data_IF_225041770497
#
_entry.id   IF_225041770497
#
_cell.length_a   1.000
_cell.length_b   1.000
_cell.length_c   1.000
_cell.angle_alpha   90.00
_cell.angle_beta   90.00
_cell.angle_gamma   90.00
#
_symmetry.space_group_name_H-M   'P 1'
#
loop_
_entity.id
_entity.type
_entity.pdbx_description
1 polymer ?
#
# COMPACT_ATOMS: atom_id res chain seq x y z
N UNK A 1 17.45 11.42 -9.31
CA UNK A 1 18.31 11.26 -8.58
C UNK A 1 18.23 12.95 -8.01
N UNK A 2 17.45 13.19 -6.81
CA UNK A 2 17.75 14.94 -6.66
C UNK A 2 18.89 14.83 -5.80
N UNK A 3 20.01 14.66 -6.11
CA UNK A 3 21.20 14.84 -5.45
C UNK A 3 21.31 14.68 -4.13
N UNK A 4 20.54 14.48 -3.65
CA UNK A 4 20.41 14.24 -1.75
C UNK A 4 21.13 12.39 -1.15
N UNK A 5 21.39 12.80 -0.09
CA UNK A 5 22.26 11.58 0.40
C UNK A 5 20.70 10.68 0.93
N UNK A 6 20.60 9.66 1.42
CA UNK A 6 20.01 8.79 1.99
C UNK A 6 19.19 9.44 3.26
N UNK A 7 20.12 9.91 4.01
CA UNK A 7 19.99 10.39 5.36
C UNK A 7 18.86 12.23 5.52
N UNK A 8 19.36 12.87 4.30
CA UNK A 8 18.87 13.88 4.01
C UNK A 8 17.56 13.86 3.21
N UNK A 9 17.46 12.96 2.16
CA UNK A 9 16.21 11.95 1.92
C UNK A 9 15.48 11.75 2.96
N UNK A 10 15.69 10.84 4.01
CA UNK A 10 14.68 10.57 5.24
C UNK A 10 14.22 11.40 6.14
N UNK A 11 15.36 12.27 6.52
CA UNK A 11 15.00 13.76 7.38
C UNK A 11 13.89 14.65 6.50
N UNK A 12 13.89 14.79 5.03
CA UNK A 12 13.04 15.33 4.09
C UNK A 12 11.56 15.01 4.43
N UNK A 13 10.85 13.67 3.99
CA UNK A 13 10.44 12.58 4.24
C UNK A 13 9.60 13.20 5.60
N UNK A 14 10.56 12.68 6.46
CA UNK A 14 9.73 12.43 7.94
C UNK A 14 8.91 13.97 8.53
N UNK A 15 9.38 15.52 7.76
CA UNK A 15 9.24 16.78 7.96
C UNK A 15 7.96 17.13 7.17
N UNK A 16 8.18 16.37 6.15
CA UNK A 16 6.55 16.47 5.18
C UNK A 16 5.52 16.37 5.78
N UNK A 17 4.46 16.98 5.28
CA UNK A 17 2.92 16.73 5.69
C UNK A 17 2.40 15.70 5.24
N UNK A 18 0.92 15.54 5.06
CA UNK A 18 0.40 14.45 4.52
C UNK A 18 0.35 15.09 3.22
N UNK A 19 -0.02 16.25 2.85
CA UNK A 19 -0.86 16.88 1.68
C UNK A 19 0.83 16.61 0.69
N UNK A 20 1.76 17.21 1.71
CA UNK A 20 3.30 17.70 1.00
C UNK A 20 3.88 16.16 0.22
N UNK A 21 3.84 15.52 1.61
CA UNK A 21 4.05 13.66 1.20
C UNK A 21 3.19 12.80 -0.41
N UNK A 22 2.13 13.51 -0.21
CA UNK A 22 1.11 13.09 -1.53
C UNK A 22 1.75 13.76 -2.82
N UNK A 23 1.65 15.07 -2.79
CA UNK A 23 2.12 15.76 -4.23
C UNK A 23 3.83 15.68 -4.37
N UNK A 24 4.36 15.08 -3.97
CA UNK A 24 5.90 14.39 -3.50
C UNK A 24 5.63 13.32 -4.42
N UNK A 25 5.22 12.30 -3.61
CA UNK A 25 4.99 10.74 -4.53
C UNK A 25 4.18 11.01 -5.65
N UNK A 26 3.28 12.07 -6.04
CA UNK A 26 2.83 11.80 -7.33
C UNK A 26 3.50 12.19 -8.51
N UNK A 27 4.45 13.21 -7.73
CA UNK A 27 5.53 13.32 -8.73
C UNK A 27 6.65 12.69 -8.98
N UNK A 28 6.97 11.94 -8.38
CA UNK A 28 7.43 10.28 -8.40
C UNK A 28 6.87 9.07 -9.40
N UNK A 29 5.71 9.03 -9.09
CA UNK A 29 5.09 7.73 -9.44
C UNK A 29 4.83 8.76 -10.96
N UNK A 30 3.86 9.81 -11.36
CA UNK A 30 3.67 10.11 -12.37
C UNK A 30 4.74 10.86 -13.05
N UNK A 31 6.25 11.27 -12.87
CA UNK A 31 6.75 12.02 -13.36
C UNK A 31 6.84 12.02 -14.70
N UNK A 32 6.27 13.28 -15.42
CA UNK A 32 5.78 14.15 -16.54
C UNK A 32 6.43 13.09 -17.67
N UNK A 33 5.56 11.73 -17.75
CA UNK A 33 4.94 10.83 -19.21
C UNK A 33 4.39 12.11 -19.74
N UNK A 34 4.47 13.02 -20.89
CA UNK A 34 3.47 13.91 -21.94
C UNK A 34 3.27 12.37 -22.81
N UNK A 35 2.32 11.25 -22.52
CA UNK A 35 1.72 10.46 -23.28
C UNK A 35 0.48 11.33 -23.30
N UNK A 36 0.07 12.43 -24.02
CA UNK A 36 -1.09 13.20 -24.29
C UNK A 36 -2.28 12.44 -24.33
N UNK A 37 -2.36 11.12 -24.57
CA UNK A 37 -3.79 10.45 -24.82
C UNK A 37 -4.10 9.82 -23.76
N UNK A 38 -3.46 9.77 -22.16
CA UNK A 38 -3.76 8.87 -20.74
C UNK A 38 -3.75 9.61 -19.95
N UNK A 39 -5.01 10.30 -18.95
CA UNK A 39 -4.64 10.93 -17.93
C UNK A 39 -4.51 10.11 -16.75
N UNK A 40 -3.99 9.81 -16.13
CA UNK A 40 -3.60 8.92 -14.82
C UNK A 40 -3.83 10.50 -13.54
N UNK A 41 -5.05 9.18 -12.76
CA UNK A 41 -5.19 10.20 -11.30
C UNK A 41 -5.39 8.73 -10.38
N UNK A 42 -5.32 8.91 -9.30
CA UNK A 42 -5.08 8.01 -8.24
C UNK A 42 -6.00 8.72 -6.89
N UNK A 43 -6.26 7.63 -6.08
CA UNK A 43 -7.03 7.75 -4.89
C UNK A 43 -7.61 6.36 -4.07
N UNK A 44 -7.02 7.21 -2.46
CA UNK A 44 -7.43 5.63 -1.69
C UNK A 44 -8.47 5.17 -1.52
N UNK A 45 -8.79 3.55 -1.63
CA UNK A 45 -10.20 3.32 -1.28
C UNK A 45 -10.09 2.80 0.04
N UNK A 46 -10.51 3.59 1.30
CA UNK A 46 -10.46 2.89 2.43
C UNK A 46 -11.29 2.29 2.89
N UNK A 47 -12.88 2.14 2.10
CA UNK A 47 -13.70 1.49 2.14
C UNK A 47 -13.44 -0.28 1.95
N UNK A 48 -11.92 -0.53 0.68
CA UNK A 48 -11.64 -1.90 -0.01
C UNK A 48 -10.37 -1.97 1.52
N UNK A 49 -9.68 -0.93 1.83
CA UNK A 49 -8.63 -1.35 2.74
C UNK A 49 -9.06 -2.11 4.05
N UNK A 50 -10.39 -1.23 4.78
CA UNK A 50 -11.02 -1.91 5.72
C UNK A 50 -11.98 -3.14 5.95
N UNK A 51 -12.22 -3.53 4.51
CA UNK A 51 -12.74 -4.96 4.64
C UNK A 51 -11.58 -5.94 4.31
N UNK A 52 -10.25 -5.59 3.80
CA UNK A 52 -8.95 -6.30 3.76
C UNK A 52 -9.13 -6.72 5.24
N UNK A 53 -8.94 -5.96 6.13
CA UNK A 53 -8.61 -5.93 7.49
C UNK A 53 -9.59 -6.38 8.37
N UNK A 54 -10.85 -6.88 7.91
CA UNK A 54 -12.09 -7.62 8.37
C UNK A 54 -11.94 -9.43 8.09
N UNK A 55 -11.35 -9.02 6.56
CA UNK A 55 -11.24 -10.29 6.16
C UNK A 55 -9.94 -11.05 6.67
N UNK A 56 -8.88 -10.68 6.99
CA UNK A 56 -7.79 -10.82 7.15
C UNK A 56 -8.06 -11.19 8.83
N UNK A 57 -8.68 -10.98 9.72
CA UNK A 57 -9.27 -10.90 10.84
C UNK A 57 -10.23 -12.32 10.87
N UNK A 58 -10.91 -12.59 10.04
CA UNK A 58 -11.83 -13.65 9.43
C UNK A 58 -10.47 -14.86 9.66
N UNK A 59 -9.65 -14.61 8.49
CA UNK A 59 -8.73 -15.72 8.66
C UNK A 59 -7.85 -15.88 9.65
N UNK A 60 -7.71 -15.32 10.67
CA UNK A 60 -6.86 -15.30 11.63
C UNK A 60 -7.72 -16.12 12.47
N UNK A 61 -9.29 -15.93 12.82
CA UNK A 61 -10.40 -16.41 13.97
C UNK A 61 -10.46 -18.21 13.08
N UNK A 62 -10.88 -18.10 12.04
CA UNK A 62 -10.78 -19.83 11.36
C UNK A 62 -9.11 -20.23 11.52
N UNK A 63 -8.29 -19.68 12.01
CA UNK A 63 -7.01 -20.41 12.61
C UNK A 63 -6.28 -20.41 14.04
N UNK A 64 -7.80 -20.24 14.84
CA UNK A 64 -7.70 -20.18 16.21
C UNK A 64 -6.71 -19.15 16.75
N UNK A 65 -6.21 -17.93 15.77
CA UNK A 65 -5.72 -16.28 16.39
C UNK A 65 -6.02 -15.92 16.62
N UNK A 66 -6.14 -14.67 17.51
CA UNK A 66 -6.60 -13.56 17.85
C UNK A 66 -6.16 -11.99 16.90
N UNK A 67 -7.29 -11.66 16.79
CA UNK A 67 -7.93 -10.49 15.77
C UNK A 67 -6.58 -9.35 15.84
N UNK A 68 -6.20 -8.87 14.75
CA UNK A 68 -4.89 -7.35 15.06
C UNK A 68 -5.68 -6.70 15.21
N UNK A 69 -5.05 -5.65 15.48
CA UNK A 69 -5.80 -4.74 15.86
C UNK A 69 -5.37 -3.56 14.48
N UNK A 70 -6.29 -2.13 14.59
CA UNK A 70 -5.72 -1.62 13.76
C UNK A 70 -4.13 -0.59 13.89
N UNK A 71 -4.00 -0.26 13.68
CA UNK A 71 -2.29 0.42 13.60
C UNK A 71 -2.41 1.77 12.72
N UNK A 72 -3.79 2.83 13.63
CA UNK A 72 -3.40 3.89 13.03
C UNK A 72 -2.26 4.83 13.06
N UNK A 73 -0.93 4.73 13.55
CA UNK A 73 0.03 5.40 13.46
C UNK A 73 1.27 4.69 12.40
N UNK A 74 0.36 3.66 11.82
CA UNK A 74 1.02 3.20 11.01
C UNK A 74 0.67 3.21 9.52
N UNK A 75 -0.71 3.80 9.68
CA UNK A 75 -1.92 3.88 8.47
C UNK A 75 -0.90 4.70 7.38
N UNK A 76 -0.59 5.77 7.50
CA UNK A 76 -0.08 6.94 6.84
C UNK A 76 1.36 6.63 5.57
N UNK A 77 2.20 5.30 7.08
CA UNK A 77 3.40 4.67 6.24
C UNK A 77 2.54 3.48 5.20
N UNK A 78 1.78 2.90 5.04
CA UNK A 78 0.71 1.94 4.30
C UNK A 78 0.49 2.80 3.58
N UNK A 79 -0.34 4.16 3.41
CA UNK A 79 -0.46 4.95 2.62
C UNK A 79 0.67 5.21 1.29
N UNK A 80 1.71 5.30 2.22
CA UNK A 80 3.19 5.91 1.55
C UNK A 80 3.54 4.59 0.56
N UNK A 81 3.46 3.64 0.90
CA UNK A 81 3.80 2.33 0.55
C UNK A 81 3.18 2.18 -0.80
N UNK A 82 1.69 2.20 -0.40
CA UNK A 82 0.80 1.93 -1.65
C UNK A 82 1.25 2.90 -2.64
N UNK A 83 1.68 4.10 -2.75
CA UNK A 83 2.27 4.78 -3.77
C UNK A 83 3.49 4.34 -4.20
N UNK A 84 4.50 3.98 -3.61
CA UNK A 84 5.57 3.50 -4.18
C UNK A 84 5.98 2.29 -4.44
N UNK A 85 4.98 1.13 -4.69
CA UNK A 85 4.85 0.16 -5.48
C UNK A 85 4.34 0.52 -6.43
N UNK A 86 3.43 1.56 -7.00
CA UNK A 86 2.98 2.03 -8.23
C UNK A 86 4.31 2.19 -9.23
N UNK A 87 5.48 2.43 -8.56
CA UNK A 87 6.79 2.60 -9.37
C UNK A 87 7.49 1.80 -9.37
N UNK A 88 7.94 1.14 -8.12
CA UNK A 88 8.58 0.57 -7.62
C UNK A 88 8.15 -0.96 -6.51
N UNK A 89 7.44 -2.30 -8.07
CA UNK A 89 7.17 -3.15 -6.99
C UNK A 89 7.87 -4.20 -6.08
N UNK A 90 7.79 -3.76 -5.02
CA UNK A 90 8.96 -4.17 -4.08
C UNK A 90 8.75 -3.96 -2.62
N UNK A 91 9.81 -4.67 -1.99
CA UNK A 91 9.45 -4.45 -0.47
C UNK A 91 10.53 -3.24 -0.10
N UNK A 92 10.98 -2.51 -0.91
CA UNK A 92 11.84 -1.45 -0.63
C UNK A 92 11.14 0.09 -0.17
N UNK A 93 11.06 0.57 1.00
CA UNK A 93 10.55 1.77 0.99
C UNK A 93 12.08 3.16 1.14
N UNK A 94 11.16 4.26 0.65
CA UNK A 94 11.89 5.27 0.75
C UNK A 94 12.02 5.86 2.85
N UNK A 95 13.12 5.23 2.52
CA UNK A 95 13.40 6.32 4.47
C UNK A 95 12.82 4.95 5.03
N UNK A 96 13.57 3.85 4.36
CA UNK A 96 13.37 2.13 5.10
C UNK A 96 11.78 1.46 5.50
N UNK A 97 11.92 0.52 5.94
CA UNK A 97 10.74 -0.03 6.42
C UNK A 97 10.63 0.28 7.80
N UNK A 98 9.48 0.78 8.18
CA UNK A 98 8.92 0.81 9.48
C UNK A 98 7.85 -0.51 10.41
N UNK A 99 7.62 -1.24 9.10
CA UNK A 99 6.89 -2.46 9.73
C UNK A 99 7.67 -3.86 10.19
N UNK A 100 7.45 -4.33 10.94
CA UNK A 100 7.67 -6.08 10.67
C UNK A 100 7.48 -6.72 9.76
N UNK A 101 6.55 -6.70 9.35
CA UNK A 101 6.32 -7.74 7.61
C UNK A 101 5.49 -7.01 6.61
N UNK A 102 5.33 -6.91 5.53
CA UNK A 102 4.74 -6.19 4.47
C UNK A 102 3.91 -7.69 3.75
N UNK A 103 2.70 -7.07 3.37
CA UNK A 103 2.22 -7.89 1.87
C UNK A 103 1.75 -7.00 1.03
N UNK A 104 2.31 -6.70 -0.18
CA UNK A 104 1.96 -6.05 -1.41
C UNK A 104 1.58 -6.97 -2.48
N UNK A 105 0.10 -6.26 -3.06
CA UNK A 105 -0.63 -7.19 -4.35
C UNK A 105 -0.24 -5.87 -5.43
N UNK A 106 -0.95 -6.27 -6.75
CA UNK A 106 -1.20 -5.68 -7.73
C UNK A 106 -2.01 -6.16 -8.75
N UNK A 107 -3.21 -5.51 -8.87
CA UNK A 107 -4.39 -6.36 -9.94
C UNK A 107 -5.57 -6.71 -9.50
N UNK A 108 -5.54 -7.35 -8.05
CA UNK A 108 -6.38 -7.63 -7.75
C UNK A 108 -7.65 -6.36 -7.35
N UNK A 109 -9.35 -6.77 -7.89
CA UNK A 109 -9.85 -5.62 -8.01
C UNK A 109 -11.06 -5.88 -6.54
N UNK A 110 -10.53 -7.07 -6.00
CA UNK A 110 -11.55 -6.72 -4.24
C UNK A 110 -10.50 -7.30 -3.04
N UNK A 111 -11.67 -6.90 -2.23
CA UNK A 111 -10.70 -7.45 -0.44
C UNK A 111 -10.26 -8.47 -0.80
N UNK A 112 -11.75 -9.08 -1.04
CA UNK A 112 -11.42 -10.96 -1.21
C UNK A 112 -10.64 -11.68 -2.08
N UNK A 113 -10.27 -10.91 -3.15
CA UNK A 113 -9.67 -11.45 -4.10
C UNK A 113 -8.23 -11.63 -3.83
N UNK A 114 -7.71 -10.39 -3.01
CA UNK A 114 -6.20 -9.79 -2.85
C UNK A 114 -5.76 -10.74 -1.20
N UNK A 115 -6.72 -10.75 -0.28
CA UNK A 115 -6.96 -11.72 0.86
C UNK A 115 -6.55 -13.04 0.44
N UNK A 116 -7.57 -13.29 -0.29
CA UNK A 116 -7.37 -15.25 -0.82
C UNK A 116 -5.91 -15.52 -1.70
N UNK A 117 -5.40 -14.95 -2.30
CA UNK A 117 -4.08 -14.51 -3.19
C UNK A 117 -3.02 -14.75 -1.97
N UNK A 118 -3.29 -13.66 -1.17
CA UNK A 118 -2.39 -13.58 -0.02
C UNK A 118 -2.08 -14.99 0.85
N UNK A 119 -3.32 -15.52 0.91
CA UNK A 119 -3.72 -16.67 1.96
C UNK A 119 -3.16 -17.81 1.47
N UNK A 120 -2.79 -18.11 -0.34
CA UNK A 120 -2.84 -18.97 -1.09
C UNK A 120 -1.26 -19.24 -1.02
N UNK A 121 -0.38 -17.65 -0.28
CA UNK A 121 1.50 -17.60 -1.13
C UNK A 121 1.66 -17.89 0.86
N UNK A 122 2.65 -18.83 0.87
CA UNK A 122 3.19 -19.01 2.57
C UNK A 122 3.86 -17.93 2.66
N UNK A 123 4.15 -16.81 2.21
CA UNK A 123 5.28 -16.06 2.70
C UNK A 123 4.05 -14.87 2.86
N UNK A 124 3.22 -14.70 2.62
CA UNK A 124 2.23 -13.63 2.75
C UNK A 124 1.15 -14.13 3.85
N UNK A 125 0.92 -15.74 3.79
CA UNK A 125 0.18 -16.20 4.62
C UNK A 125 0.72 -16.53 6.10
N UNK A 126 2.48 -16.40 6.17
CA UNK A 126 2.89 -15.79 7.53
C UNK A 126 2.52 -15.39 7.71
N UNK A 127 2.33 -13.56 7.65
CA UNK A 127 2.49 -12.84 8.04
C UNK A 127 0.58 -11.95 8.35
N UNK A 128 -0.15 -12.76 8.36
CA UNK A 128 -1.71 -12.72 8.41
C UNK A 128 -1.54 -13.64 9.34
N UNK A 129 -0.90 -14.63 9.46
CA UNK A 129 -1.42 -15.89 10.72
C UNK A 129 -0.35 -15.74 11.38
N UNK A 130 0.54 -14.41 11.42
CA UNK A 130 1.75 -14.61 12.55
C UNK A 130 1.32 -14.65 13.86
N UNK A 131 2.12 -15.27 14.85
CA UNK A 131 1.38 -15.08 16.59
C UNK A 131 2.47 -13.68 17.32
N UNK A 132 3.30 -13.28 16.47
CA UNK A 132 3.94 -12.19 17.29
C UNK A 132 3.72 -10.65 17.09
N UNK A 133 2.89 -11.03 15.74
CA UNK A 133 2.27 -9.26 15.21
C UNK A 133 1.20 -9.34 16.59
N UNK A 134 0.46 -8.05 16.29
CA UNK A 134 -0.86 -8.01 17.47
C UNK A 134 -0.98 -6.69 16.91
N UNK A 135 -0.76 -6.45 15.68
CA UNK A 135 -1.38 -4.99 14.79
C UNK A 135 -1.22 -4.94 13.48
N UNK A 136 -2.10 -4.51 12.37
CA UNK A 136 -1.83 -4.18 10.85
C UNK A 136 -2.94 -3.04 10.42
N UNK A 137 -1.78 -2.34 9.59
CA UNK A 137 -2.51 -1.25 8.73
C UNK A 137 -2.60 -1.77 7.47
N UNK A 138 -3.37 -1.23 6.62
CA UNK A 138 -3.61 -1.50 4.98
C UNK A 138 -3.84 -0.52 4.24
N UNK A 139 -3.25 -0.33 2.94
CA UNK A 139 -3.90 0.80 2.36
C UNK A 139 -4.19 0.15 0.71
N UNK A 140 -5.42 0.89 0.36
CA UNK A 140 -5.47 0.32 -0.90
C UNK A 140 -5.20 1.95 -1.87
N UNK A 141 -4.45 1.44 -2.52
CA UNK A 141 -4.27 2.81 -3.53
C UNK A 141 -4.84 2.57 -5.02
N UNK A 142 -5.53 3.09 -5.70
CA UNK A 142 -6.14 2.90 -6.89
C UNK A 142 -5.76 3.94 -8.20
N UNK A 143 -5.28 3.34 -9.27
CA UNK A 143 -4.78 4.14 -10.38
C UNK A 143 -6.09 4.60 -11.07
N UNK A 144 -6.69 5.30 -11.71
CA UNK A 144 -7.25 5.25 -13.12
C UNK A 144 -6.59 6.12 -14.27
N UNK A 145 -6.86 5.47 -15.38
CA UNK A 145 -6.30 5.93 -16.41
C UNK A 145 -7.73 6.12 -17.30
N UNK A 146 -7.89 7.24 -17.77
CA UNK A 146 -8.45 8.07 -18.60
C UNK A 146 -8.53 8.13 -20.09
N UNK A 147 -8.61 7.20 -21.00
CA UNK A 147 -8.04 7.03 -22.36
C UNK A 147 -9.11 8.24 -23.30
N UNK A 148 -8.09 8.83 -24.68
CA UNK A 148 -8.49 9.97 -25.39
C UNK A 148 -10.33 9.74 -26.08
N UNK A 149 -10.63 8.78 -26.11
CA UNK A 149 -11.74 7.81 -26.59
C UNK A 149 -13.05 8.16 -25.77
N UNK A 150 -12.30 8.76 -23.72
CA UNK A 150 -13.52 8.83 -22.69
C UNK A 150 -13.57 7.40 -22.00
N UNK A 151 -12.36 6.19 -22.17
CA UNK A 151 -12.91 4.78 -21.52
C UNK A 151 -12.18 5.20 -20.25
N UNK A 152 -12.17 4.24 -19.52
CA UNK A 152 -11.52 4.30 -18.13
C UNK A 152 -10.69 2.74 -17.76
N UNK A 153 -9.88 2.90 -17.10
CA UNK A 153 -9.18 1.47 -16.84
C UNK A 153 -8.83 1.60 -15.38
N UNK A 154 -9.01 0.81 -14.06
CA UNK A 154 -8.48 0.75 -12.71
C UNK A 154 -7.37 -0.26 -12.78
N UNK A 155 -6.14 0.35 -11.96
CA UNK A 155 -5.04 -0.30 -11.51
C UNK A 155 -5.11 -0.49 -9.65
N UNK A 156 -5.43 -1.69 -8.71
CA UNK A 156 -5.63 -1.99 -7.73
C UNK A 156 -4.23 -1.86 -6.88
N UNK A 157 -3.46 -1.28 -5.90
CA UNK A 157 -2.16 -1.22 -5.31
C UNK A 157 -2.73 -1.52 -3.83
N UNK A 158 -2.07 -2.54 -3.39
CA UNK A 158 -2.48 -3.24 -1.69
C UNK A 158 -1.30 -3.31 -1.30
N UNK A 159 -1.20 -2.64 0.13
CA UNK A 159 -0.23 -2.98 1.26
C UNK A 159 -0.77 -3.04 2.54
N UNK A 160 -0.27 -4.26 3.06
CA UNK A 160 -0.53 -4.41 4.50
C UNK A 160 0.41 -4.22 4.83
N UNK A 161 0.31 -3.52 6.53
CA UNK A 161 1.72 -3.54 6.89
C UNK A 161 1.66 -4.60 8.38
N UNK A 162 2.56 -4.80 8.95
CA UNK A 162 2.36 -5.51 10.32
C UNK A 162 3.28 -5.10 11.24
N UNK A 163 2.87 -4.69 12.52
CA UNK A 163 3.47 -3.88 13.88
C UNK A 163 3.25 -5.32 15.52
N UNK A 164 3.89 -4.85 16.28
CA UNK A 164 3.73 -5.07 17.13
C UNK A 164 3.00 -4.94 18.51
#
# INVERSE_FOLDING_TARGET
>A
NLGMTDDEMVAMLQSMTPDEMDAFLNSVAYGSTTDNNVQVSGYYDNNMAQEVFNLTNQERANNGLSAYSWDSNMASYSDRRAKEIVKDYSHNSVGGNWSVGENIAEGETSASEVVNDWMNSAGHKANILSDVSTKTSVSCYVEKFTYADGSTQYLYHWVQNFTH
#
